data_IF_090594581316
#
_entry.id   IF_090594581316
#
_cell.length_a   1.000
_cell.length_b   1.000
_cell.length_c   1.000
_cell.angle_alpha   90.00
_cell.angle_beta   90.00
_cell.angle_gamma   90.00
#
_symmetry.space_group_name_H-M   'P 1'
#
loop_
_entity.id
_entity.type
_entity.pdbx_description
1 polymer ?
#
# COMPACT_ATOMS: atom_id res chain seq x y z
N UNK A 1 -13.81 0.52 7.99
CA UNK A 1 -12.07 0.41 8.50
C UNK A 1 -11.43 1.14 8.33
N UNK A 2 -10.66 2.08 8.78
CA UNK A 2 -9.88 3.06 8.50
C UNK A 2 -8.26 3.03 7.93
N UNK A 3 -7.38 3.32 7.77
CA UNK A 3 -6.46 3.28 7.55
C UNK A 3 -5.58 2.56 8.59
N UNK A 4 -5.43 3.44 9.80
CA UNK A 4 -5.04 2.91 10.59
C UNK A 4 -5.23 1.68 11.01
N UNK A 5 -6.36 1.43 11.28
CA UNK A 5 -7.10 -0.03 11.77
C UNK A 5 -6.55 -1.63 10.39
N UNK A 6 -6.39 -0.64 9.56
CA UNK A 6 -6.07 -1.74 8.59
C UNK A 6 -4.33 -1.71 8.77
N UNK A 7 -3.67 -0.63 8.79
CA UNK A 7 -2.51 -1.20 9.34
C UNK A 7 -1.77 -1.62 10.39
N UNK A 8 -2.77 -1.42 11.41
CA UNK A 8 -2.40 -2.65 12.43
C UNK A 8 -3.15 -3.67 12.44
N UNK A 9 -3.99 -4.35 11.61
CA UNK A 9 -4.41 -5.45 11.94
C UNK A 9 -3.86 -6.46 10.63
N UNK A 10 -3.42 -5.75 9.21
CA UNK A 10 -2.85 -6.59 7.98
C UNK A 10 -1.35 -6.38 8.53
N UNK A 11 -0.91 -5.08 8.93
CA UNK A 11 0.49 -4.91 8.41
C UNK A 11 1.34 -4.84 10.19
N UNK A 12 0.41 -4.78 11.59
CA UNK A 12 1.09 -5.28 12.36
C UNK A 12 2.08 -4.10 12.83
N UNK A 13 2.00 -2.96 12.05
CA UNK A 13 2.04 -1.33 12.68
C UNK A 13 1.61 -0.15 13.34
N UNK A 14 1.78 0.22 14.60
CA UNK A 14 0.74 1.09 15.27
C UNK A 14 0.55 2.68 14.88
N UNK A 15 1.50 3.23 13.69
CA UNK A 15 1.50 4.09 13.15
C UNK A 15 2.33 4.15 12.12
N UNK A 16 2.01 5.27 11.12
CA UNK A 16 2.53 5.33 9.78
C UNK A 16 3.32 6.31 9.76
N UNK A 17 4.70 5.68 8.77
CA UNK A 17 6.00 6.96 8.49
C UNK A 17 5.59 7.79 8.41
N UNK A 18 6.22 9.46 8.60
CA UNK A 18 6.17 10.69 7.95
C UNK A 18 5.85 10.63 6.30
N UNK A 19 4.75 11.43 5.99
CA UNK A 19 4.36 11.13 4.58
C UNK A 19 3.21 10.34 3.75
N UNK A 20 3.58 8.97 4.92
CA UNK A 20 2.73 8.04 4.49
C UNK A 20 1.26 8.38 4.13
N UNK A 21 0.64 8.92 5.83
CA UNK A 21 -0.94 9.49 6.09
C UNK A 21 -1.08 9.91 4.39
N UNK A 22 -0.63 11.21 4.71
CA UNK A 22 -0.87 12.57 3.50
C UNK A 22 -0.75 11.36 2.10
N UNK A 23 -0.34 10.68 1.56
CA UNK A 23 -0.22 10.03 -0.02
C UNK A 23 -1.55 9.36 0.54
N UNK A 24 -1.51 8.28 1.53
CA UNK A 24 -3.17 7.34 1.73
C UNK A 24 -4.11 8.43 1.31
N UNK A 25 -3.96 9.40 1.92
CA UNK A 25 -5.39 10.35 2.22
C UNK A 25 -5.50 11.17 0.81
N UNK A 26 -4.38 11.26 0.28
CA UNK A 26 -4.97 11.76 -1.19
C UNK A 26 -5.40 11.08 -1.99
N UNK A 27 -4.60 9.75 -2.29
CA UNK A 27 -5.02 8.58 -2.95
C UNK A 27 -6.38 8.54 -2.91
N UNK A 28 -7.19 8.14 -1.50
CA UNK A 28 -8.35 7.84 -0.93
C UNK A 28 -9.57 9.42 -1.33
N UNK A 29 -8.90 10.23 -1.75
CA UNK A 29 -9.33 11.61 -2.27
C UNK A 29 -9.63 11.80 -3.37
N UNK A 30 -9.43 10.67 -4.28
CA UNK A 30 -9.11 10.54 -5.96
C UNK A 30 -8.61 11.39 -6.61
N UNK A 31 -7.48 11.96 -5.80
CA UNK A 31 -5.97 13.00 -6.45
C UNK A 31 -4.85 11.89 -7.19
N UNK A 32 -4.39 12.81 -8.00
CA UNK A 32 -3.61 12.02 -8.85
C UNK A 32 -2.16 12.50 -7.99
N UNK A 33 -1.55 11.60 -7.63
CA UNK A 33 0.15 11.96 -6.53
C UNK A 33 1.03 11.43 -7.11
N UNK A 34 1.99 12.17 -6.85
CA UNK A 34 3.54 12.14 -7.41
C UNK A 34 4.38 11.73 -5.98
N UNK A 35 4.97 10.73 -5.14
CA UNK A 35 5.33 10.64 -3.67
C UNK A 35 6.79 10.84 -4.46
N UNK A 36 7.65 10.92 -3.34
CA UNK A 36 9.30 10.99 -3.70
C UNK A 36 9.42 10.35 -2.13
N UNK A 37 9.92 8.85 -2.29
CA UNK A 37 10.40 8.22 -0.92
C UNK A 37 11.91 7.52 -0.97
N UNK A 38 12.70 7.28 0.38
CA UNK A 38 13.63 6.55 -0.27
C UNK A 38 13.42 5.06 -0.03
N UNK A 39 14.45 4.58 -1.14
CA UNK A 39 14.01 3.03 -0.64
C UNK A 39 14.18 2.16 0.89
N UNK A 40 13.17 1.45 1.11
CA UNK A 40 12.87 1.28 2.68
C UNK A 40 11.79 2.31 3.28
N UNK A 41 11.40 2.74 2.51
CA UNK A 41 10.93 4.20 3.27
C UNK A 41 9.17 3.82 2.89
N UNK A 42 8.77 2.63 2.83
CA UNK A 42 7.60 1.82 3.02
C UNK A 42 6.66 2.44 1.90
N UNK A 43 6.64 2.84 0.61
CA UNK A 43 5.98 2.98 -0.91
C UNK A 43 4.65 2.24 -1.15
N UNK A 44 4.90 1.01 -1.06
CA UNK A 44 4.13 0.06 -1.05
C UNK A 44 2.97 0.14 -0.63
N UNK A 45 3.22 0.49 1.21
CA UNK A 45 1.58 0.58 1.80
C UNK A 45 0.94 1.92 1.46
N UNK A 46 1.47 3.10 0.55
CA UNK A 46 0.66 4.14 0.36
C UNK A 46 -0.26 3.37 -0.71
N UNK A 47 0.16 2.75 -1.81
CA UNK A 47 -1.16 2.06 -2.61
C UNK A 47 -1.60 0.79 -2.12
N UNK A 48 -1.27 0.19 -1.35
CA UNK A 48 -2.18 -0.95 -0.48
C UNK A 48 -2.61 -1.16 0.03
N UNK A 49 -2.92 0.01 0.90
CA UNK A 49 -4.19 0.55 1.84
C UNK A 49 -4.87 1.04 1.34
N UNK A 50 -5.42 1.66 0.47
CA UNK A 50 -6.14 2.26 -0.49
C UNK A 50 -6.96 0.91 -1.20
N UNK A 51 -5.89 0.30 -1.87
CA UNK A 51 -6.53 -0.58 -2.58
C UNK A 51 -7.12 -1.72 -2.10
N UNK A 52 -7.14 -2.03 -0.48
CA UNK A 52 -8.06 -2.75 0.37
C UNK A 52 -9.45 -2.11 1.02
N UNK A 53 -9.68 -0.40 0.74
CA UNK A 53 -9.99 0.36 1.31
C UNK A 53 -12.26 0.60 0.30
N UNK A 54 -11.04 0.36 -0.79
CA UNK A 54 -11.95 0.77 -2.23
C UNK A 54 -12.40 -0.23 -2.52
N UNK A 55 -13.79 -0.54 -2.91
CA UNK A 55 -14.18 -1.59 -4.31
C UNK A 55 -13.28 -1.49 -5.18
N UNK A 56 -12.95 -2.85 -5.73
CA UNK A 56 -12.27 -2.88 -7.25
C UNK A 56 -10.88 -3.79 -7.22
N UNK A 57 -10.83 -3.07 -8.09
CA UNK A 57 -8.69 -3.87 -8.26
C UNK A 57 -7.99 -2.50 -8.62
N UNK A 58 -6.93 -2.60 -7.88
CA UNK A 58 -5.67 -1.98 -8.00
C UNK A 58 -4.71 -2.14 -8.88
N UNK A 59 -4.42 -1.65 -10.03
CA UNK A 59 -3.72 -1.95 -10.88
C UNK A 59 -1.64 -1.33 -10.98
N UNK A 60 -0.75 -2.40 -10.30
CA UNK A 60 0.32 -1.96 -9.77
C UNK A 60 1.85 -2.33 -11.20
N UNK A 61 2.09 -1.13 -11.62
CA UNK A 61 3.23 -1.52 -12.77
C UNK A 61 4.60 -1.21 -11.91
N UNK A 62 5.49 -2.43 -12.47
CA UNK A 62 6.54 -2.54 -11.68
C UNK A 62 7.16 -3.34 -12.98
N UNK A 63 8.65 -2.83 -13.39
CA UNK A 63 9.64 -2.76 -14.35
C UNK A 63 10.49 -4.10 -14.00
N UNK A 64 10.24 -4.55 -12.87
CA UNK A 64 10.82 -5.92 -12.64
C UNK A 64 10.03 -6.73 -11.68
N UNK A 65 9.81 -8.29 -12.17
CA UNK A 65 9.69 -9.03 -12.28
C UNK A 65 10.02 -9.84 -10.62
N UNK A 66 11.10 -10.09 -10.29
CA UNK A 66 11.26 -10.02 -8.98
C UNK A 66 10.61 -9.51 -8.06
N UNK A 67 10.61 -8.48 -7.81
CA UNK A 67 9.97 -7.49 -7.28
C UNK A 67 8.70 -7.56 -7.32
N UNK A 68 7.98 -7.73 -8.54
CA UNK A 68 6.48 -7.98 -8.93
C UNK A 68 6.09 -9.14 -7.34
N UNK A 69 6.84 -10.31 -8.02
CA UNK A 69 6.94 -11.63 -7.12
C UNK A 69 7.13 -11.28 -5.75
N UNK A 70 8.08 -11.01 -5.09
CA UNK A 70 7.55 -10.23 -4.02
C UNK A 70 6.94 -9.74 -3.05
N UNK A 71 6.60 -9.12 -3.86
CA UNK A 71 5.10 -7.87 -3.31
C UNK A 71 4.18 -9.29 -3.11
N UNK A 72 3.86 -9.42 -4.69
CA UNK A 72 2.70 -10.69 -4.42
C UNK A 72 3.06 -11.50 -3.05
N UNK A 73 3.73 -12.55 -3.14
CA UNK A 73 3.85 -13.50 -2.12
C UNK A 73 3.43 -12.86 -0.80
N UNK A 74 4.60 -11.80 -0.46
CA UNK A 74 3.71 -10.65 0.92
C UNK A 74 2.64 -10.90 1.09
N UNK A 75 1.92 -10.51 0.21
CA UNK A 75 0.38 -9.67 -0.10
C UNK A 75 -0.20 -11.11 0.47
N UNK A 76 -0.02 -12.01 -0.02
CA UNK A 76 -0.94 -13.60 0.07
C UNK A 76 -0.93 -13.94 1.23
N UNK A 77 0.30 -13.96 1.91
CA UNK A 77 1.46 -14.74 3.38
C UNK A 77 0.27 -14.01 3.68
N UNK A 78 -0.13 -12.42 3.99
CA UNK A 78 -1.05 -11.74 4.90
C UNK A 78 -2.37 -12.00 4.72
N UNK A 79 -2.70 -13.04 3.74
CA UNK A 79 -4.00 -13.05 3.67
C UNK A 79 -4.90 -11.67 2.57
N UNK A 80 -4.02 -11.26 1.67
CA UNK A 80 -4.45 -9.85 0.72
C UNK A 80 -4.17 -10.82 -0.27
N UNK A 81 -5.28 -10.93 -1.03
CA UNK A 81 -5.44 -11.46 -2.64
C UNK A 81 -5.02 -10.61 -3.61
N UNK A 82 -3.65 -11.36 -4.22
CA UNK A 82 -2.71 -10.31 -5.22
C UNK A 82 -2.47 -11.69 -6.21
N UNK A 83 -2.00 -10.86 -7.48
CA UNK A 83 -1.35 -11.82 -8.71
C UNK A 83 -0.69 -11.31 -9.44
#
# INVERSE_FOLDING_TARGET
MTPQELLKTKFGYDSFRPGQQTVIDDILAHKNVLTIMPTGGGKSLCYQIPAMLEDGLTLVVSPLIALMKDQVDALNESGIPAT
#
